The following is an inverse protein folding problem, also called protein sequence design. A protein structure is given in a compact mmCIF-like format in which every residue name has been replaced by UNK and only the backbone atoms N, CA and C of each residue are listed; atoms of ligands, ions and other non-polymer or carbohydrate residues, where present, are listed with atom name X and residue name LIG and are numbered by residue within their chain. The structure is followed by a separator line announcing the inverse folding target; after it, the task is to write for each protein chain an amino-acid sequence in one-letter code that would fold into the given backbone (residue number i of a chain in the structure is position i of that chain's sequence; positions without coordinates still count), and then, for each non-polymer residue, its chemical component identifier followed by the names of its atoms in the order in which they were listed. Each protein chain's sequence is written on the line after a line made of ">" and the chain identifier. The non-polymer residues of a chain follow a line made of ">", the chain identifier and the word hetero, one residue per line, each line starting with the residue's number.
data_IF_982594106024
#
_entry.id   IF_982594106024
#
_cell.length_a   1.000
_cell.length_b   1.000
_cell.length_c   1.000
_cell.angle_alpha   90.00
_cell.angle_beta   90.00
_cell.angle_gamma   90.00
#
_symmetry.space_group_name_H-M   'P 1'
#
loop_
_entity.id
_entity.type
_entity.pdbx_description
1 polymer ?
#
# COMPACT_ATOMS: atom_id res chain seq x y z
N UNK A 1 17.60 10.60 2.93
CA UNK A 1 16.86 9.03 2.11
C UNK A 1 17.68 9.09 0.65
N UNK A 2 18.31 7.57 1.03
CA UNK A 2 19.00 7.28 -0.51
C UNK A 2 18.44 7.42 -1.94
N UNK A 3 19.11 7.97 -2.94
CA UNK A 3 18.26 7.57 -4.02
C UNK A 3 17.90 6.65 -4.72
N UNK A 4 17.02 6.15 -4.44
CA UNK A 4 16.56 4.48 -5.54
C UNK A 4 17.10 4.89 -6.36
N UNK A 5 17.42 3.77 -7.71
CA UNK A 5 17.82 4.01 -8.41
C UNK A 5 16.97 3.73 -9.32
N UNK A 6 16.41 4.81 -10.11
CA UNK A 6 14.75 4.33 -10.98
C UNK A 6 15.16 3.40 -11.96
N UNK A 7 14.77 1.85 -12.16
CA UNK A 7 14.40 1.41 -13.03
C UNK A 7 14.34 1.90 -14.44
N UNK A 8 15.27 1.06 -15.17
CA UNK A 8 15.11 1.41 -16.59
C UNK A 8 13.63 1.39 -17.56
N UNK A 9 13.35 2.39 -18.07
CA UNK A 9 11.29 2.25 -18.12
C UNK A 9 11.51 1.55 -19.52
N UNK A 10 12.31 1.20 -20.26
CA UNK A 10 12.35 0.67 -21.68
C UNK A 10 12.08 -0.82 -21.34
N UNK A 11 12.49 -1.98 -20.00
CA UNK A 11 12.51 -2.62 -19.73
C UNK A 11 11.04 -3.28 -19.03
N UNK A 12 10.39 -2.15 -18.84
CA UNK A 12 9.18 -2.18 -18.30
C UNK A 12 8.48 -3.29 -19.59
N UNK A 13 7.60 -4.24 -18.70
CA UNK A 13 6.51 -5.29 -19.55
C UNK A 13 5.33 -5.07 -19.63
N UNK A 14 4.71 -4.52 -18.24
CA UNK A 14 3.24 -3.89 -18.02
C UNK A 14 3.23 -3.11 -17.15
N UNK A 15 2.10 -2.02 -16.93
CA UNK A 15 1.37 -1.42 -16.70
C UNK A 15 0.24 -1.55 -15.78
N UNK A 16 0.46 -2.21 -14.56
CA UNK A 16 -0.61 -1.92 -13.81
C UNK A 16 -1.73 -0.63 -13.04
N UNK A 17 -2.67 -0.59 -13.52
CA UNK A 17 -3.37 0.30 -13.56
C UNK A 17 -3.87 1.20 -12.35
N UNK A 18 -4.23 -0.15 -11.42
CA UNK A 18 -4.85 0.04 -10.39
C UNK A 18 -4.58 -0.84 -8.97
N UNK A 19 -3.16 0.01 -8.14
CA UNK A 19 -3.17 -1.05 -7.06
C UNK A 19 -2.82 0.27 -5.44
N UNK A 20 -3.12 -0.77 -4.45
CA UNK A 20 -3.18 -0.63 -3.40
C UNK A 20 -1.87 -0.45 -2.42
N UNK A 21 -1.48 0.12 -1.80
CA UNK A 21 -0.73 -0.25 -1.00
C UNK A 21 -0.86 1.03 0.58
N UNK A 22 -1.14 0.21 1.56
CA UNK A 22 -1.52 0.43 2.75
C UNK A 22 -0.12 0.38 4.02
N UNK A 23 0.44 1.93 4.37
CA UNK A 23 0.91 1.99 5.39
C UNK A 23 0.42 2.72 6.72
N UNK A 24 0.43 2.06 8.02
CA UNK A 24 -0.27 3.14 9.15
C UNK A 24 0.43 4.70 8.89
N UNK A 25 -0.09 5.45 8.20
CA UNK A 25 0.19 7.10 8.70
C UNK A 25 -0.08 7.82 9.81
N UNK A 26 0.69 7.53 10.84
CA UNK A 26 0.48 8.10 11.92
C UNK A 26 1.09 7.30 12.90
N UNK A 27 1.51 7.62 14.07
CA UNK A 27 2.20 7.23 15.26
C UNK A 27 0.58 8.19 16.45
N UNK A 28 -0.55 8.13 16.05
CA UNK A 28 -1.77 8.28 16.77
C UNK A 28 -1.97 6.97 17.60
N UNK A 29 -2.30 7.63 18.94
CA UNK A 29 -3.39 6.30 19.48
C UNK A 29 -4.30 5.57 18.85
N UNK A 30 -4.25 4.26 19.37
CA UNK A 30 -4.93 3.17 19.07
C UNK A 30 -6.63 3.79 18.50
N UNK A 31 -7.10 4.25 17.65
CA UNK A 31 -8.49 4.67 16.88
C UNK A 31 -9.26 3.05 16.69
N UNK A 32 -8.70 2.65 16.79
CA UNK A 32 -9.33 1.49 16.57
C UNK A 32 -9.52 0.53 15.01
N UNK A 33 -8.50 1.64 14.48
CA UNK A 33 -8.07 0.99 13.00
C UNK A 33 -7.31 -0.24 12.94
N UNK A 34 -6.72 -1.37 13.88
CA UNK A 34 -5.71 -2.49 13.77
C UNK A 34 -6.62 -3.50 13.98
N UNK A 35 -7.70 -3.30 14.90
CA UNK A 35 -8.77 -3.71 15.11
C UNK A 35 -9.73 -4.36 13.62
N UNK A 36 -9.71 -3.45 13.13
CA UNK A 36 -10.92 -3.03 12.02
C UNK A 36 -9.96 -3.85 10.60
N UNK A 37 -8.75 -3.20 10.29
CA UNK A 37 -8.21 -3.98 9.67
C UNK A 37 -7.78 -5.93 10.00
N UNK A 38 -7.91 -6.01 11.22
CA UNK A 38 -7.44 -7.69 11.67
C UNK A 38 -9.33 -8.43 11.53
N UNK A 39 -10.61 -7.68 11.55
CA UNK A 39 -11.73 -8.07 11.00
C UNK A 39 -11.57 -8.42 9.54
N UNK A 40 -11.13 -7.34 8.78
CA UNK A 40 -11.68 -7.35 7.42
C UNK A 40 -10.86 -8.69 6.94
N UNK A 41 -8.91 -8.43 7.61
CA UNK A 41 -8.07 -9.55 6.91
C UNK A 41 -8.97 -10.96 7.33
N UNK A 42 -9.52 -11.61 8.26
CA UNK A 42 -10.42 -12.18 8.60
C UNK A 42 -12.01 -12.41 7.80
N UNK A 43 -12.33 -11.89 7.70
CA UNK A 43 -13.94 -11.38 6.65
C UNK A 43 -13.08 -11.59 5.21
N UNK A 44 -12.43 -11.26 4.57
CA UNK A 44 -11.68 -11.18 3.40
C UNK A 44 -10.96 -13.01 2.99
N UNK A 45 -10.43 -13.60 4.46
CA UNK A 45 -9.66 -14.30 4.12
C UNK A 45 -8.57 -14.19 3.21
N UNK A 46 -7.52 -12.68 3.82
CA UNK A 46 -6.66 -12.08 3.42
C UNK A 46 -5.41 -13.12 3.90
N UNK A 47 -4.39 -13.52 2.83
CA UNK A 47 -3.29 -14.51 3.66
C UNK A 47 -2.57 -13.50 4.09
N UNK A 48 -2.22 -11.95 4.39
CA UNK A 48 -1.89 -11.14 4.95
C UNK A 48 -2.80 -10.57 5.68
N UNK A 49 -1.63 -10.43 6.99
CA UNK A 49 -2.79 -9.63 8.50
C UNK A 49 -2.63 -8.10 8.44
N UNK A 50 -1.99 -7.51 7.47
CA UNK A 50 -2.13 -6.17 7.04
C UNK A 50 -1.78 -5.92 5.70
N UNK A 51 -2.12 -5.08 4.64
CA UNK A 51 -2.17 -4.74 3.48
C UNK A 51 -0.32 -4.69 3.14
N UNK A 52 -0.15 -4.54 2.13
CA UNK A 52 1.51 -4.62 2.04
C UNK A 52 1.71 -3.25 1.64
N UNK A 53 2.78 -3.09 2.31
CA UNK A 53 3.84 -1.41 2.55
C UNK A 53 3.84 -0.82 1.17
N UNK A 54 4.04 0.42 1.05
CA UNK A 54 4.48 1.32 -0.06
C UNK A 54 6.20 0.66 -0.75
N UNK A 55 6.97 0.44 -0.02
CA UNK A 55 8.26 -0.54 -0.40
C UNK A 55 8.15 -2.01 -0.60
N UNK A 56 7.26 -2.79 0.57
CA UNK A 56 6.87 -4.19 0.35
C UNK A 56 6.24 -4.49 -1.43
N UNK A 57 5.20 -3.21 -1.74
CA UNK A 57 4.63 -3.49 -2.97
C UNK A 57 5.59 -3.21 -3.89
N UNK A 58 6.43 -1.70 -3.31
CA UNK A 58 7.15 -1.88 -5.13
C UNK A 58 8.19 -2.75 -5.23
N UNK A 59 8.87 -3.14 -4.11
CA UNK A 59 9.58 -4.84 -4.37
C UNK A 59 8.95 -6.02 -5.49
N UNK A 60 8.20 -5.99 -4.98
CA UNK A 60 7.04 -7.49 -5.64
C UNK A 60 6.72 -7.16 -7.28
N UNK A 61 6.64 -5.73 -7.62
CA UNK A 61 6.38 -4.90 -9.01
C UNK A 61 7.98 -4.70 -9.31
N UNK A 62 8.63 -4.47 -8.79
CA UNK A 62 10.28 -4.46 -9.60
C UNK A 62 10.88 -6.07 -9.98
N UNK A 63 9.93 -6.79 -9.22
CA UNK A 63 10.48 -8.56 -9.62
C UNK A 63 9.81 -8.86 -10.86
N UNK A 64 8.88 -8.46 -11.11
CA UNK A 64 8.41 -8.32 -12.32
C UNK A 64 8.43 -7.69 -13.84
N UNK A 65 9.42 -6.55 -13.23
CA UNK A 65 9.03 -5.63 -14.36
C UNK A 65 8.38 -4.79 -14.19
N UNK A 66 7.07 -4.77 -13.86
CA UNK A 66 5.95 -3.70 -13.83
C UNK A 66 6.12 -2.37 -13.49
N UNK A 67 5.55 -1.73 -13.88
CA UNK A 67 5.11 -0.38 -13.30
C UNK A 67 3.54 -0.42 -12.39
N UNK A 68 3.50 0.24 -11.13
CA UNK A 68 2.20 0.19 -10.60
C UNK A 68 1.82 1.50 -10.41
N UNK A 69 0.48 1.86 -10.35
CA UNK A 69 0.03 3.42 -10.32
C UNK A 69 -0.81 2.92 -9.06
N UNK A 70 -0.33 3.32 -7.89
CA UNK A 70 -0.82 3.33 -6.80
C UNK A 70 -1.89 4.91 -6.39
N UNK A 71 -3.28 4.76 -6.37
CA UNK A 71 -4.15 5.30 -5.59
C UNK A 71 -3.89 5.95 -4.44
N UNK A 72 -3.51 6.92 -3.67
CA UNK A 72 -3.82 7.24 -2.07
C UNK A 72 -5.37 7.51 -1.70
N UNK A 73 -5.74 6.49 -0.80
CA UNK A 73 -6.76 6.32 -0.07
C UNK A 73 -6.54 7.36 1.47
N UNK A 74 -6.67 8.69 1.82
CA UNK A 74 -6.62 9.71 2.37
C UNK A 74 -7.78 9.83 2.85
N UNK A 75 -8.08 8.75 3.81
CA UNK A 75 -9.40 8.86 4.56
C UNK A 75 -9.68 9.87 5.36
N UNK A 76 -8.90 10.31 6.31
CA UNK A 76 -8.79 11.48 7.26
C UNK A 76 -8.92 12.60 6.32
N UNK A 77 -8.53 12.99 5.26
CA UNK A 77 -9.10 13.86 4.20
C UNK A 77 -10.57 13.60 3.89
N UNK A 78 -11.02 12.67 3.71
CA UNK A 78 -12.17 12.80 2.77
C UNK A 78 -13.51 12.01 4.20
N UNK A 79 -13.16 11.61 5.35
CA UNK A 79 -14.14 11.45 6.10
C UNK A 79 -14.00 12.75 7.46
N UNK A 80 -12.57 12.95 7.44
CA UNK A 80 -12.72 13.99 8.92
C UNK A 80 -12.01 13.16 10.12
N UNK A 81 -12.39 11.52 10.05
CA UNK A 81 -11.86 11.39 11.01
C UNK A 81 -10.49 11.15 10.88
N UNK A 82 -9.98 11.73 12.33
CA UNK A 82 -8.13 12.05 12.07
C UNK A 82 -7.76 10.24 12.38
N UNK A 83 -6.79 9.58 11.27
CA UNK A 83 -6.33 8.60 11.84
C UNK A 83 -4.47 8.61 12.51
#
# INVERSE_FOLDING_TARGET
>A
MPKLKLPNIDDVVAIDIHTHAEEPCGTHPDDGYDDFQAQMADYFKSPHKHPPTVPETAAYYRSKNIAAVIFPVDAERETGFRR
#
